data_IF_439376182484
#
_entry.id   IF_439376182484
#
_cell.length_a   1.000
_cell.length_b   1.000
_cell.length_c   1.000
_cell.angle_alpha   90.00
_cell.angle_beta   90.00
_cell.angle_gamma   90.00
#
_symmetry.space_group_name_H-M   'P 1'
#
loop_
_entity.id
_entity.type
_entity.pdbx_description
1 polymer ?
#
# COMPACT_ATOMS: atom_id res chain seq x y z
N UNK A 1 -3.73 -59.82 -12.43
CA UNK A 1 -3.53 -59.26 -14.08
C UNK A 1 -3.56 -57.60 -13.08
N UNK A 2 -2.01 -56.75 -12.80
CA UNK A 2 -1.50 -55.87 -12.55
C UNK A 2 -1.37 -54.89 -13.81
N UNK A 3 -2.41 -54.09 -14.00
CA UNK A 3 -2.43 -52.89 -14.77
C UNK A 3 -1.48 -51.95 -14.62
N UNK A 4 -0.23 -52.06 -15.49
CA UNK A 4 0.94 -51.41 -15.96
C UNK A 4 0.34 -49.71 -15.96
N UNK A 5 0.46 -48.97 -15.61
CA UNK A 5 0.40 -47.41 -15.20
C UNK A 5 1.38 -47.15 -16.01
N UNK A 6 1.28 -46.96 -17.12
CA UNK A 6 2.50 -46.14 -18.08
C UNK A 6 2.87 -44.76 -17.20
N UNK A 7 4.60 -44.73 -16.75
CA UNK A 7 4.47 -42.99 -16.48
C UNK A 7 4.68 -42.38 -17.29
N UNK A 8 3.76 -41.35 -17.57
CA UNK A 8 3.67 -40.30 -18.37
C UNK A 8 5.41 -39.23 -18.11
N UNK A 9 6.21 -39.55 -19.55
CA UNK A 9 7.41 -39.12 -19.41
C UNK A 9 7.21 -37.44 -19.74
N UNK A 10 7.13 -36.61 -18.84
CA UNK A 10 7.24 -35.39 -19.43
C UNK A 10 8.41 -34.35 -19.95
N UNK A 11 8.64 -33.81 -21.09
CA UNK A 11 9.52 -32.96 -21.23
C UNK A 11 9.92 -32.16 -20.67
N UNK A 12 10.68 -32.05 -19.66
CA UNK A 12 11.03 -30.61 -18.94
C UNK A 12 12.17 -29.74 -19.39
N UNK A 13 12.42 -30.05 -20.63
CA UNK A 13 13.42 -29.11 -21.34
C UNK A 13 12.22 -28.44 -22.34
N UNK A 14 11.53 -28.98 -23.13
CA UNK A 14 10.09 -28.03 -23.18
C UNK A 14 9.63 -27.38 -22.57
N UNK A 15 9.20 -27.78 -21.42
CA UNK A 15 8.62 -26.75 -20.59
C UNK A 15 9.57 -25.67 -20.14
N UNK A 16 10.73 -25.82 -19.82
CA UNK A 16 11.53 -25.08 -20.00
C UNK A 16 12.27 -23.73 -20.67
N UNK A 17 12.30 -24.51 -22.12
CA UNK A 17 11.97 -23.45 -23.13
C UNK A 17 10.75 -22.23 -23.31
N UNK A 18 9.59 -22.75 -22.90
CA UNK A 18 8.31 -22.02 -23.00
C UNK A 18 8.10 -21.27 -21.91
N UNK A 19 8.86 -21.36 -21.03
CA UNK A 19 9.10 -20.51 -19.52
C UNK A 19 10.02 -19.46 -19.65
N UNK A 20 11.13 -19.80 -20.55
CA UNK A 20 12.05 -18.93 -20.94
C UNK A 20 11.64 -17.87 -22.16
N UNK A 21 10.75 -18.37 -23.13
CA UNK A 21 9.95 -17.49 -23.96
C UNK A 21 9.32 -16.60 -23.15
N UNK A 22 8.07 -16.90 -22.27
CA UNK A 22 7.29 -16.21 -21.61
C UNK A 22 7.63 -15.50 -20.92
N UNK A 23 8.80 -15.33 -20.35
CA UNK A 23 9.80 -14.49 -19.64
C UNK A 23 10.80 -13.36 -20.27
N UNK A 24 10.79 -13.69 -21.81
CA UNK A 24 11.52 -13.13 -22.78
C UNK A 24 9.82 -11.88 -23.09
N UNK A 25 8.82 -12.35 -23.37
CA UNK A 25 8.01 -12.15 -23.86
C UNK A 25 7.68 -10.45 -22.73
N UNK A 26 7.55 -11.08 -21.72
CA UNK A 26 7.45 -10.69 -20.60
C UNK A 26 8.01 -8.92 -20.10
N UNK A 27 9.17 -9.38 -20.60
CA UNK A 27 10.20 -8.47 -20.68
C UNK A 27 10.57 -7.30 -21.88
N UNK A 28 10.12 -8.09 -22.66
CA UNK A 28 9.79 -6.82 -24.02
C UNK A 28 8.37 -6.17 -24.12
N UNK A 29 7.13 -6.09 -22.85
CA UNK A 29 6.06 -5.59 -22.70
C UNK A 29 6.33 -4.34 -21.29
N UNK A 30 7.78 -4.54 -20.86
CA UNK A 30 8.10 -3.76 -19.59
C UNK A 30 7.85 -2.73 -20.52
N UNK A 31 7.00 -1.81 -20.41
CA UNK A 31 6.58 -0.48 -19.91
C UNK A 31 6.08 0.09 -21.61
N UNK A 32 5.09 -0.50 -21.70
CA UNK A 32 3.78 0.66 -21.98
C UNK A 32 3.59 1.20 -20.94
N UNK A 33 3.08 2.54 -21.37
CA UNK A 33 2.60 3.52 -20.38
C UNK A 33 1.60 3.60 -20.29
N UNK A 34 0.94 2.84 -18.71
CA UNK A 34 -0.18 1.93 -18.33
C UNK A 34 -1.52 3.47 -18.33
N UNK A 35 -1.86 3.57 -19.61
CA UNK A 35 -3.03 4.91 -19.16
C UNK A 35 -4.09 4.37 -17.72
N UNK A 36 -3.95 5.11 -17.39
CA UNK A 36 -4.83 4.80 -15.63
C UNK A 36 -5.88 5.22 -16.13
N UNK A 37 -7.17 4.69 -15.52
CA UNK A 37 -8.75 5.68 -15.91
C UNK A 37 -8.73 6.92 -15.33
N UNK A 38 -9.65 7.75 -15.78
CA UNK A 38 -9.62 9.09 -15.53
C UNK A 38 -10.35 9.00 -13.98
N UNK A 39 -10.94 7.75 -13.38
CA UNK A 39 -11.41 8.11 -11.48
C UNK A 39 -10.90 7.53 -11.03
N UNK A 40 -9.38 7.21 -11.44
CA UNK A 40 -8.21 6.23 -10.29
C UNK A 40 -7.23 7.76 -9.51
N UNK A 41 -7.26 6.87 -8.63
CA UNK A 41 -5.74 7.33 -7.69
C UNK A 41 -4.49 6.92 -8.49
N UNK A 42 -3.88 7.81 -9.00
CA UNK A 42 -2.23 7.08 -9.18
C UNK A 42 -1.71 7.04 -7.63
N UNK A 43 -0.72 5.70 -7.84
CA UNK A 43 0.16 5.42 -6.69
C UNK A 43 1.68 5.48 -7.07
N UNK A 44 2.97 6.39 -6.88
CA UNK A 44 3.88 6.05 -7.30
C UNK A 44 4.83 5.49 -6.89
N UNK A 45 5.51 4.92 -7.19
CA UNK A 45 7.07 4.25 -7.09
C UNK A 45 7.88 5.44 -6.98
N UNK A 46 8.06 5.64 -5.30
CA UNK A 46 8.64 7.01 -5.22
C UNK A 46 9.97 6.55 -4.29
N UNK A 47 11.31 7.47 -4.62
CA UNK A 47 12.44 7.24 -4.15
C UNK A 47 12.13 7.97 -2.12
N UNK A 48 13.03 6.91 -1.14
CA UNK A 48 13.33 7.45 0.26
C UNK A 48 13.50 9.05 0.04
N UNK A 49 13.80 10.04 -0.69
CA UNK A 49 13.95 11.40 -0.38
C UNK A 49 12.29 11.77 -0.77
N UNK A 50 11.48 11.69 -1.68
CA UNK A 50 10.19 12.25 -2.16
C UNK A 50 9.41 11.60 -1.32
N UNK A 51 9.63 10.69 -0.67
CA UNK A 51 8.56 9.87 0.65
C UNK A 51 8.78 10.90 1.57
N UNK A 52 9.49 10.96 2.05
CA UNK A 52 10.12 11.96 3.45
C UNK A 52 9.81 13.09 3.26
N UNK A 53 9.46 13.88 2.06
CA UNK A 53 9.16 15.17 1.55
C UNK A 53 8.11 15.05 1.68
N UNK A 54 6.40 14.40 0.67
CA UNK A 54 5.66 13.70 1.27
C UNK A 54 5.35 14.11 2.55
N UNK A 55 6.20 13.31 3.29
CA UNK A 55 5.20 12.96 4.75
C UNK A 55 5.33 14.33 5.43
N UNK A 56 7.17 14.98 5.45
CA UNK A 56 7.10 16.04 5.71
C UNK A 56 6.16 17.14 5.54
N UNK A 57 5.38 17.43 4.21
CA UNK A 57 4.82 18.01 4.02
C UNK A 57 3.19 18.00 4.61
N UNK A 58 2.90 16.56 4.63
CA UNK A 58 1.35 16.67 5.34
C UNK A 58 1.48 16.95 6.21
N UNK A 59 2.75 16.58 7.56
CA UNK A 59 3.22 16.67 9.18
C UNK A 59 2.90 18.35 9.14
N UNK A 60 3.30 19.20 8.41
CA UNK A 60 3.45 20.47 8.37
C UNK A 60 1.91 21.39 7.82
N UNK A 61 1.21 20.85 7.27
CA UNK A 61 0.02 21.19 7.04
C UNK A 61 -0.70 20.77 7.66
N UNK A 62 -0.75 19.70 8.58
CA UNK A 62 -0.98 19.28 10.25
C UNK A 62 -1.17 19.70 11.05
N UNK A 63 0.25 20.24 11.31
CA UNK A 63 0.22 21.41 12.51
C UNK A 63 0.08 22.76 11.94
N UNK A 64 -0.10 23.12 10.81
CA UNK A 64 -0.84 24.59 10.45
C UNK A 64 -2.18 24.48 10.91
N UNK A 65 -2.75 23.38 10.55
CA UNK A 65 -4.33 23.02 10.64
C UNK A 65 -4.62 23.19 12.41
N UNK A 66 -4.09 22.71 13.02
CA UNK A 66 -3.90 22.52 14.41
C UNK A 66 -3.59 24.06 14.99
N UNK A 67 -2.81 24.98 14.48
CA UNK A 67 -2.88 25.94 14.84
C UNK A 67 -3.50 27.61 14.19
N UNK A 68 -4.62 26.57 13.08
CA UNK A 68 -5.48 27.41 12.54
C UNK A 68 -6.82 27.53 13.49
N UNK A 69 -7.41 26.21 13.70
CA UNK A 69 -8.60 25.70 13.87
C UNK A 69 -8.71 24.83 15.47
N UNK A 70 -7.95 24.22 15.46
CA UNK A 70 -7.71 23.39 17.05
C UNK A 70 -8.02 21.96 16.63
N UNK A 71 -8.54 21.40 15.31
CA UNK A 71 -9.49 20.89 14.54
C UNK A 71 -8.49 19.60 13.50
N UNK A 72 -7.44 19.45 13.62
CA UNK A 72 -7.07 18.66 12.10
C UNK A 72 -7.72 17.93 11.62
N UNK A 73 -7.70 17.80 10.20
CA UNK A 73 -8.27 16.60 9.56
C UNK A 73 -7.55 15.76 8.67
N UNK A 74 -7.52 14.89 8.50
CA UNK A 74 -6.72 13.78 7.14
C UNK A 74 -7.46 13.59 6.22
N UNK A 75 -6.96 13.75 5.38
CA UNK A 75 -8.15 13.33 3.65
C UNK A 75 -7.31 11.82 3.31
N UNK A 76 -7.64 10.74 3.04
CA UNK A 76 -7.02 9.65 2.39
C UNK A 76 -8.19 9.16 1.49
N UNK A 77 -7.58 8.62 0.54
CA UNK A 77 -8.71 7.59 -0.34
C UNK A 77 -8.99 6.63 0.05
N UNK A 78 -10.39 6.11 -0.26
CA UNK A 78 -11.17 5.28 0.70
C UNK A 78 -10.60 3.73 0.34
N UNK A 79 -10.78 2.59 0.65
CA UNK A 79 -10.65 1.63 0.33
C UNK A 79 -11.84 0.36 0.62
N UNK A 80 -13.04 0.91 0.69
CA UNK A 80 -13.83 0.36 0.10
C UNK A 80 -14.45 -0.31 -0.84
N UNK A 81 -15.19 -1.54 -0.69
CA UNK A 81 -15.24 -2.08 -2.10
C UNK A 81 -16.24 -1.64 -2.85
N UNK A 82 -16.24 0.09 -2.50
CA UNK A 82 -17.27 0.28 -3.86
C UNK A 82 -16.28 1.60 -3.91
N UNK A 83 -15.39 1.84 -3.67
CA UNK A 83 -14.11 2.59 -4.50
C UNK A 83 -12.89 1.89 -5.05
N UNK A 84 -13.06 0.75 -5.15
CA UNK A 84 -12.17 0.00 -6.16
C UNK A 84 -12.62 -0.32 -7.31
N UNK A 85 -11.68 0.00 -8.37
CA UNK A 85 -12.24 0.10 -9.80
C UNK A 85 -11.68 -1.68 -10.39
N UNK A 86 -11.88 -2.11 -11.22
CA UNK A 86 -10.92 -3.42 -11.59
C UNK A 86 -10.79 -3.16 -12.89
N UNK A 87 -9.63 -2.60 -13.62
CA UNK A 87 -9.29 -2.80 -14.56
C UNK A 87 -8.42 -3.78 -15.33
N UNK A 88 -9.47 -4.25 -16.22
CA UNK A 88 -9.56 -5.35 -16.69
C UNK A 88 -8.46 -5.38 -17.97
N UNK A 89 -8.03 -4.28 -18.54
CA UNK A 89 -6.73 -4.17 -19.49
C UNK A 89 -5.81 -4.64 -18.71
N UNK A 90 -5.54 -4.07 -17.95
CA UNK A 90 -3.86 -4.43 -17.15
C UNK A 90 -3.87 -5.69 -16.32
N UNK A 91 -5.28 -5.92 -15.60
CA UNK A 91 -5.16 -7.04 -14.70
C UNK A 91 -5.21 -6.01 -13.24
N UNK A 92 -5.59 -5.04 -13.45
CA UNK A 92 -5.31 -3.99 -11.95
C UNK A 92 -6.10 -3.56 -10.82
N UNK A 93 -6.11 -4.35 -9.57
CA UNK A 93 -7.26 -2.89 -8.77
C UNK A 93 -6.89 -1.82 -8.54
N UNK A 94 -7.57 -0.60 -8.72
CA UNK A 94 -7.21 0.88 -8.32
C UNK A 94 -7.93 1.44 -7.04
N UNK A 95 -7.36 2.03 -6.83
CA UNK A 95 -8.33 3.06 -6.20
C UNK A 95 -9.05 3.94 -7.04
N UNK A 96 -10.46 4.23 -6.60
CA UNK A 96 -11.06 5.30 -7.32
C UNK A 96 -10.96 6.60 -6.14
N UNK A 97 -11.69 7.65 -7.13
CA UNK A 97 -11.79 9.02 -6.43
C UNK A 97 -12.48 9.65 -5.16
N UNK A 98 -13.02 8.32 -4.12
CA UNK A 98 -13.71 8.53 -2.93
C UNK A 98 -12.59 8.64 -2.19
N UNK A 99 -12.72 10.19 -1.24
CA UNK A 99 -12.27 10.40 -0.08
C UNK A 99 -12.86 10.27 1.31
N UNK A 100 -11.66 9.60 2.10
CA UNK A 100 -12.25 9.43 3.47
C UNK A 100 -11.67 10.91 4.34
N UNK A 101 -12.44 11.08 4.75
CA UNK A 101 -11.96 12.25 6.47
C UNK A 101 -11.89 11.97 7.54
N UNK A 102 -10.73 11.73 8.23
CA UNK A 102 -10.43 11.45 9.48
C UNK A 102 -10.07 12.63 10.30
N UNK A 103 -11.38 12.90 11.48
CA UNK A 103 -11.05 14.09 12.43
C UNK A 103 -10.27 13.58 13.76
N UNK A 104 -9.34 14.61 14.14
CA UNK A 104 -8.54 13.92 15.32
C UNK A 104 -9.61 14.33 16.46
N UNK A 105 -10.25 15.34 16.36
CA UNK A 105 -11.54 15.62 18.08
C UNK A 105 -12.08 14.72 18.15
N UNK A 106 -12.87 13.74 17.50
CA UNK A 106 -13.97 12.27 17.51
C UNK A 106 -13.76 11.36 18.41
N UNK A 107 -14.51 11.25 19.21
CA UNK A 107 -14.40 10.24 20.60
C UNK A 107 -14.14 8.40 19.83
N UNK A 108 -14.97 8.73 18.34
CA UNK A 108 -15.10 7.34 17.89
C UNK A 108 -14.03 7.42 16.97
N UNK A 109 -13.11 8.25 16.60
CA UNK A 109 -11.62 8.21 15.74
C UNK A 109 -10.67 8.20 16.28
N UNK A 110 -10.24 9.08 17.75
CA UNK A 110 -9.04 9.14 17.92
C UNK A 110 -8.12 8.01 18.18
N UNK A 111 -8.79 6.87 18.72
CA UNK A 111 -7.81 5.63 18.73
C UNK A 111 -6.95 5.23 17.52
N UNK A 112 -8.23 5.54 16.30
CA UNK A 112 -7.74 4.93 15.09
C UNK A 112 -6.56 6.11 14.62
N UNK A 113 -6.70 7.46 15.05
CA UNK A 113 -5.88 8.63 14.49
C UNK A 113 -4.82 8.05 15.24
N UNK A 114 -4.92 8.16 16.61
CA UNK A 114 -3.34 7.50 17.32
C UNK A 114 -2.71 6.45 16.61
N UNK A 115 -3.25 5.63 16.47
CA UNK A 115 -2.71 4.31 15.62
C UNK A 115 -1.79 4.74 14.11
N UNK A 116 -2.59 5.28 13.53
CA UNK A 116 -2.32 6.15 12.30
C UNK A 116 -0.76 6.71 12.56
N UNK A 117 -1.20 8.10 13.18
CA UNK A 117 0.29 8.50 13.59
C UNK A 117 1.46 8.18 14.54
N UNK A 118 1.20 6.75 15.15
CA UNK A 118 2.22 6.16 15.81
C UNK A 118 3.23 5.43 14.30
N UNK A 119 2.31 4.97 13.65
CA UNK A 119 2.66 4.60 11.77
C UNK A 119 3.70 5.00 11.41
N UNK A 120 3.26 6.44 11.23
CA UNK A 120 3.71 7.41 10.47
C UNK A 120 4.92 8.08 10.73
N UNK A 121 4.97 8.05 12.58
CA UNK A 121 6.28 8.42 13.25
C UNK A 121 7.16 7.14 12.96
N UNK A 122 6.94 5.52 12.67
CA UNK A 122 8.01 4.79 12.60
C UNK A 122 8.46 4.12 11.48
N UNK A 123 7.61 5.01 10.59
CA UNK A 123 8.01 5.29 8.79
C UNK A 123 8.63 6.40 8.64
N UNK A 124 8.88 7.39 9.32
CA UNK A 124 9.95 8.41 9.18
C UNK A 124 11.23 7.65 9.52
N UNK A 125 10.83 7.25 11.01
CA UNK A 125 12.10 7.01 11.52
C UNK A 125 12.56 5.79 10.68
N UNK A 126 11.95 4.95 10.20
CA UNK A 126 12.81 3.79 9.37
C UNK A 126 13.49 4.66 8.22
N UNK A 127 12.52 5.12 7.38
CA UNK A 127 13.51 6.25 6.18
C UNK A 127 14.49 6.83 6.70
N UNK A 128 14.24 7.49 7.48
CA UNK A 128 15.72 8.18 8.05
C UNK A 128 16.79 7.41 8.52
N UNK A 129 17.13 6.04 9.06
CA UNK A 129 17.54 5.16 9.65
C UNK A 129 18.06 4.31 8.03
N UNK A 130 17.36 4.17 6.73
CA UNK A 130 17.81 3.66 5.67
C UNK A 130 17.29 2.06 6.13
N UNK A 131 16.07 1.73 6.75
CA UNK A 131 15.86 0.60 7.61
C UNK A 131 14.52 0.08 6.78
N UNK A 132 14.40 -1.68 6.67
CA UNK A 132 12.81 -1.81 6.29
C UNK A 132 12.48 -2.43 7.93
N UNK A 133 11.48 -2.99 7.73
CA UNK A 133 10.43 -3.52 8.85
C UNK A 133 9.21 -4.07 7.75
N UNK A 134 9.29 -5.63 8.86
CA UNK A 134 7.79 -6.24 8.00
C UNK A 134 6.84 -5.84 8.86
N UNK A 135 5.25 -6.04 8.70
CA UNK A 135 4.20 -5.98 9.07
C UNK A 135 4.17 -6.46 10.78
N UNK A 136 4.84 -7.31 11.22
CA UNK A 136 5.01 -8.02 12.49
C UNK A 136 6.07 -6.97 13.43
N UNK A 137 7.26 -6.07 12.69
CA UNK A 137 7.71 -5.57 13.27
C UNK A 137 7.10 -4.60 13.54
N UNK A 138 6.46 -3.76 12.82
CA UNK A 138 5.42 -2.67 13.29
C UNK A 138 4.57 -2.74 14.08
N UNK A 139 3.97 -3.98 14.05
CA UNK A 139 3.17 -4.19 15.16
C UNK A 139 3.61 -4.29 16.45
N UNK A 140 5.12 -4.97 16.56
CA UNK A 140 5.79 -5.34 17.99
C UNK A 140 6.81 -4.05 18.37
N UNK A 141 6.64 -2.99 17.40
CA UNK A 141 7.24 -1.50 17.99
C UNK A 141 5.82 -0.55 19.14
N UNK A 142 5.03 -1.38 19.18
CA UNK A 142 3.73 -1.08 19.88
C UNK A 142 2.45 -2.13 20.44
N UNK A 143 2.70 -2.85 21.00
CA UNK A 143 1.36 -4.07 20.77
C UNK A 143 0.41 -3.53 21.82
N UNK A 144 0.91 -2.70 22.50
CA UNK A 144 -0.17 -2.08 23.66
C UNK A 144 -0.88 -0.90 22.87
N UNK A 145 -0.50 -0.07 22.04
CA UNK A 145 -1.31 0.83 21.41
C UNK A 145 -2.15 -0.09 20.18
N UNK A 146 -1.63 -0.98 19.66
CA UNK A 146 -2.45 -1.59 18.15
C UNK A 146 -3.19 -2.81 19.23
N UNK A 147 -3.16 -3.06 19.71
CA UNK A 147 -3.97 -4.51 20.53
C UNK A 147 -3.76 -5.95 19.38
N UNK A 148 -4.24 -5.50 18.64
CA UNK A 148 -4.33 -6.44 17.51
C UNK A 148 -3.66 -5.88 16.33
N UNK A 149 -3.05 -7.15 15.47
CA UNK A 149 -2.25 -7.18 14.11
C UNK A 149 -3.11 -6.57 12.85
N UNK A 150 -4.51 -6.40 13.22
CA UNK A 150 -5.15 -5.86 12.24
C UNK A 150 -5.24 -4.41 12.34
N UNK A 151 -5.15 -3.80 13.21
CA UNK A 151 -5.05 -2.58 13.75
C UNK A 151 -3.68 -1.95 13.33
N UNK A 152 -2.49 -2.03 13.24
CA UNK A 152 -1.37 -1.87 12.84
C UNK A 152 -1.74 -2.09 11.27
N UNK A 153 -2.08 -3.53 10.75
CA UNK A 153 -1.96 -3.36 9.44
C UNK A 153 -2.62 -2.90 8.57
N UNK A 154 -4.15 -2.05 8.85
CA UNK A 154 -4.92 -1.06 8.46
C UNK A 154 -4.14 0.81 8.77
N UNK A 155 -3.72 0.59 9.66
CA UNK A 155 -2.83 1.83 9.98
C UNK A 155 -1.68 1.84 9.23
N UNK A 156 -1.25 1.16 8.66
CA UNK A 156 0.23 0.92 7.15
C UNK A 156 -0.54 1.38 6.09
N UNK A 157 -1.54 0.60 6.32
CA UNK A 157 -2.59 0.40 4.69
C UNK A 157 -2.92 1.87 4.71
N UNK A 158 -3.43 2.55 5.03
CA UNK A 158 -3.73 4.39 5.52
C UNK A 158 -2.74 4.85 4.98
N UNK A 159 -1.62 4.36 5.80
CA UNK A 159 -0.59 5.79 5.78
C UNK A 159 0.27 5.58 4.05
N UNK A 160 0.36 4.60 3.61
CA UNK A 160 0.51 4.39 1.86
C UNK A 160 -0.41 5.00 1.29
N UNK A 161 -2.23 4.74 1.39
CA UNK A 161 -2.45 5.50 0.18
C UNK A 161 -3.05 7.21 0.54
N UNK A 162 -2.15 7.91 2.01
CA UNK A 162 -2.07 8.86 2.32
C UNK A 162 -1.29 9.50 1.72
N UNK A 163 -0.08 8.89 1.42
CA UNK A 163 1.24 9.47 0.91
C UNK A 163 1.18 8.90 -0.61
N UNK A 164 0.17 8.44 -1.28
CA UNK A 164 0.43 8.07 -2.54
C UNK A 164 1.57 7.32 -2.97
N UNK A 165 1.78 6.24 -2.29
CA UNK A 165 2.95 5.57 -2.25
C UNK A 165 2.87 3.83 -2.10
#
# INVERSE_FOLDING_TARGET
MSKNKTKKNWDLNAAKRLFEESLKQKSKEEKQEIELPENTVQVDDLNRKEVLNRLYKLVDSLIEKIRLDGRPTIELPSRTSSNIIWDEENDLLLLGEQILKKQFHSLSSVGDMTRLMRVLEIVNELLRKDLHATKREVFYNDVKLFQEQKNSDKSIEDVATMLYT
#
